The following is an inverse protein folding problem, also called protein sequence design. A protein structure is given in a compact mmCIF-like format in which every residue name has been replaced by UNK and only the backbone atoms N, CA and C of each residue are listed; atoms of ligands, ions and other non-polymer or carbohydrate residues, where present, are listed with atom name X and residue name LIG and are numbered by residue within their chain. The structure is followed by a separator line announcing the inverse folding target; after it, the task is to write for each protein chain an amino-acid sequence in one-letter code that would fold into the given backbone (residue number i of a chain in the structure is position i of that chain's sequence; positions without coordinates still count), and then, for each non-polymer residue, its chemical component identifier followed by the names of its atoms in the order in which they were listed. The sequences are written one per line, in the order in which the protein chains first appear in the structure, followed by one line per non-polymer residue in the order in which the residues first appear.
data_IF_476993594940
#
_entry.id   IF_476993594940
#
_cell.length_a   1.000
_cell.length_b   1.000
_cell.length_c   1.000
_cell.angle_alpha   90.00
_cell.angle_beta   90.00
_cell.angle_gamma   90.00
#
_symmetry.space_group_name_H-M   'P 1'
#
loop_
_entity.id
_entity.type
_entity.pdbx_description
1 polymer ?
#
# COMPACT_ATOMS: atom_id res chain seq x y z
N UNK A 1 -26.26 42.19 -95.19
CA UNK A 1 -26.47 43.56 -93.93
C UNK A 1 -25.71 42.76 -93.18
N UNK A 2 -24.47 43.11 -92.31
CA UNK A 2 -23.47 42.89 -91.36
C UNK A 2 -23.84 41.94 -90.32
N UNK A 3 -23.35 41.77 -89.75
CA UNK A 3 -22.29 41.17 -88.26
C UNK A 3 -21.17 40.28 -88.29
N UNK A 4 -20.41 41.08 -87.55
CA UNK A 4 -18.92 40.64 -87.05
C UNK A 4 -18.68 39.45 -86.46
N UNK A 5 -18.05 38.20 -85.75
CA UNK A 5 -17.72 37.62 -85.19
C UNK A 5 -16.70 38.15 -84.14
N UNK A 6 -17.04 38.23 -82.71
CA UNK A 6 -16.16 38.63 -81.04
C UNK A 6 -15.26 37.38 -80.83
N UNK A 7 -13.91 37.93 -80.61
CA UNK A 7 -12.76 36.67 -80.08
C UNK A 7 -12.91 36.60 -78.46
N UNK A 8 -12.78 35.08 -78.48
CA UNK A 8 -12.69 34.62 -76.92
C UNK A 8 -11.35 34.71 -76.37
N UNK A 9 -10.76 35.38 -75.60
CA UNK A 9 -9.45 35.69 -74.76
C UNK A 9 -9.48 34.09 -73.67
N UNK A 10 -8.24 33.29 -73.72
CA UNK A 10 -8.25 32.91 -72.49
C UNK A 10 -7.50 33.30 -71.23
N UNK A 11 -7.93 33.07 -70.01
CA UNK A 11 -7.26 33.58 -69.00
C UNK A 11 -6.25 32.72 -68.62
N UNK A 12 -4.98 32.92 -68.66
CA UNK A 12 -3.77 31.80 -68.21
C UNK A 12 -3.83 31.98 -66.53
N UNK A 13 -4.44 31.16 -65.51
CA UNK A 13 -3.98 31.13 -64.46
C UNK A 13 -2.35 30.56 -64.15
N UNK A 14 -1.70 31.26 -63.77
CA UNK A 14 -0.37 30.80 -63.12
C UNK A 14 0.09 29.73 -62.10
N UNK A 15 0.03 28.47 -62.29
CA UNK A 15 0.22 27.43 -61.27
C UNK A 15 1.76 27.98 -60.70
N UNK A 16 2.35 28.48 -59.62
CA UNK A 16 3.78 28.06 -59.50
C UNK A 16 3.84 26.89 -58.54
N UNK A 17 4.69 26.08 -59.49
CA UNK A 17 5.04 25.06 -58.82
C UNK A 17 5.89 25.24 -58.03
N UNK A 18 5.40 24.91 -56.74
CA UNK A 18 6.54 24.80 -55.18
C UNK A 18 7.63 23.83 -55.63
N UNK A 19 8.99 24.34 -55.49
CA UNK A 19 9.73 23.33 -55.94
C UNK A 19 10.44 22.53 -54.38
N UNK A 20 9.37 21.37 -54.69
CA UNK A 20 9.90 20.58 -53.52
C UNK A 20 11.26 20.31 -53.12
N UNK A 21 12.18 20.76 -52.14
CA UNK A 21 13.25 20.38 -51.39
C UNK A 21 13.43 19.10 -51.36
N UNK A 22 14.36 18.27 -52.40
CA UNK A 22 14.74 17.07 -51.84
C UNK A 22 15.92 17.58 -50.92
N UNK A 23 15.74 16.95 -49.46
CA UNK A 23 16.75 16.56 -48.26
C UNK A 23 17.88 16.08 -48.88
N UNK A 24 19.31 16.79 -48.82
CA UNK A 24 20.71 16.05 -48.76
C UNK A 24 20.93 15.00 -47.90
N UNK A 25 21.69 13.90 -48.12
CA UNK A 25 21.74 13.20 -47.09
C UNK A 25 23.15 13.53 -45.77
N UNK A 26 23.72 14.68 -46.67
CA UNK A 26 24.75 15.64 -45.40
C UNK A 26 23.55 16.33 -44.31
N UNK A 27 22.43 16.81 -44.60
CA UNK A 27 21.57 17.63 -44.18
C UNK A 27 20.99 16.45 -43.12
N UNK A 28 20.57 15.34 -43.26
CA UNK A 28 20.39 14.13 -42.57
C UNK A 28 21.15 13.63 -41.52
N UNK A 29 22.64 13.73 -41.93
CA UNK A 29 23.75 13.16 -40.93
C UNK A 29 24.08 13.82 -40.31
N UNK A 30 24.20 15.19 -40.65
CA UNK A 30 24.16 16.26 -39.29
C UNK A 30 23.40 16.53 -38.15
N UNK A 31 22.26 16.36 -38.70
CA UNK A 31 21.08 15.92 -37.73
C UNK A 31 20.79 14.75 -36.79
N UNK A 32 20.98 13.49 -37.04
CA UNK A 32 21.62 12.52 -36.36
C UNK A 32 22.65 12.48 -35.61
N UNK A 33 23.83 13.24 -35.95
CA UNK A 33 24.80 13.33 -34.85
C UNK A 33 24.75 14.26 -33.63
N UNK A 34 24.01 15.58 -34.02
CA UNK A 34 23.42 16.42 -33.12
C UNK A 34 22.11 16.14 -31.93
N UNK A 35 21.28 15.29 -32.64
CA UNK A 35 20.36 14.16 -31.81
C UNK A 35 20.95 12.87 -30.80
N UNK A 36 22.01 12.30 -31.73
CA UNK A 36 22.90 11.54 -30.68
C UNK A 36 24.01 12.06 -29.21
N UNK A 37 24.73 13.44 -29.98
CA UNK A 37 25.22 14.20 -28.51
C UNK A 37 24.04 14.61 -27.82
N UNK A 38 23.03 15.42 -28.10
CA UNK A 38 21.89 15.49 -27.48
C UNK A 38 21.61 14.42 -26.24
N UNK A 39 21.35 13.37 -27.38
CA UNK A 39 20.99 12.24 -26.19
C UNK A 39 21.73 11.71 -25.10
N UNK A 40 22.77 11.85 -25.53
CA UNK A 40 24.03 11.49 -24.88
C UNK A 40 24.56 12.15 -23.46
N UNK A 41 23.86 13.46 -23.73
CA UNK A 41 24.65 14.56 -22.50
C UNK A 41 23.42 13.93 -21.45
N UNK A 42 21.98 13.48 -22.04
CA UNK A 42 20.47 13.64 -21.13
C UNK A 42 20.50 12.30 -20.22
N UNK A 43 21.18 11.38 -21.23
CA UNK A 43 20.94 9.69 -20.38
C UNK A 43 21.18 9.65 -18.96
N UNK A 44 22.70 10.38 -18.36
CA UNK A 44 23.33 9.92 -17.65
C UNK A 44 22.16 10.61 -16.63
N UNK A 45 21.40 11.95 -16.21
CA UNK A 45 20.91 12.43 -15.53
C UNK A 45 19.25 11.71 -15.49
N UNK A 46 18.94 10.67 -16.40
CA UNK A 46 17.50 10.44 -16.34
C UNK A 46 17.47 9.33 -15.49
N UNK A 47 18.45 8.38 -15.05
CA UNK A 47 18.01 7.34 -14.15
C UNK A 47 18.27 7.85 -12.40
N UNK A 48 19.18 9.15 -11.93
CA UNK A 48 18.69 9.77 -10.94
C UNK A 48 17.79 10.24 -10.74
N UNK A 49 17.32 11.17 -11.62
CA UNK A 49 16.14 11.93 -11.76
C UNK A 49 14.63 10.69 -11.48
N UNK A 50 14.63 9.52 -12.27
CA UNK A 50 13.36 8.80 -12.13
C UNK A 50 13.50 8.07 -10.51
N UNK A 51 14.89 7.56 -9.96
CA UNK A 51 14.94 7.11 -8.70
C UNK A 51 14.25 8.21 -7.23
N UNK A 52 14.99 9.39 -7.55
CA UNK A 52 14.04 10.79 -6.48
C UNK A 52 12.84 11.22 -6.58
N UNK A 53 12.38 10.49 -8.56
CA UNK A 53 10.46 10.40 -8.25
C UNK A 53 10.16 9.12 -7.96
N UNK A 54 10.73 8.55 -7.42
CA UNK A 54 10.06 7.21 -6.90
C UNK A 54 10.18 7.65 -5.56
N UNK A 55 11.23 7.92 -4.77
CA UNK A 55 11.53 8.50 -3.72
C UNK A 55 10.65 9.23 -3.21
N UNK A 56 10.31 10.59 -4.36
CA UNK A 56 9.34 10.90 -3.83
C UNK A 56 7.49 10.71 -3.88
N UNK A 57 7.14 9.67 -4.93
CA UNK A 57 6.21 8.75 -4.52
C UNK A 57 5.80 8.40 -3.83
N UNK A 58 6.82 7.48 -2.88
CA UNK A 58 6.55 6.86 -1.35
C UNK A 58 6.69 8.08 -0.73
N UNK A 59 7.06 8.71 -0.35
CA UNK A 59 6.96 10.23 0.60
C UNK A 59 5.71 10.62 0.49
N UNK A 60 5.21 11.04 -0.90
CA UNK A 60 3.66 10.97 -0.96
C UNK A 60 2.65 10.22 -0.32
N UNK A 61 3.22 8.99 -1.07
CA UNK A 61 2.02 7.72 -0.32
C UNK A 61 2.12 7.84 1.33
N UNK A 62 3.16 7.81 1.55
CA UNK A 62 3.18 8.12 3.41
C UNK A 62 2.34 9.35 3.75
N UNK A 63 2.49 10.46 3.45
CA UNK A 63 1.81 11.41 3.54
C UNK A 63 0.15 10.97 3.63
N UNK A 64 -0.12 10.53 2.43
CA UNK A 64 -1.69 10.09 2.20
C UNK A 64 -1.95 9.06 3.39
N UNK A 65 -1.08 8.15 3.76
CA UNK A 65 -1.75 7.33 4.93
C UNK A 65 -1.26 7.90 5.89
N UNK A 66 -0.32 8.89 6.45
CA UNK A 66 -0.72 9.49 7.70
C UNK A 66 -1.29 10.37 8.19
N UNK A 67 -1.86 10.86 7.00
CA UNK A 67 -3.47 11.56 6.98
C UNK A 67 -4.72 10.76 7.13
N UNK A 68 -4.54 9.62 6.24
CA UNK A 68 -5.61 8.80 6.75
C UNK A 68 -5.92 7.98 8.35
N UNK A 69 -4.53 8.01 8.68
CA UNK A 69 -4.66 7.83 10.78
C UNK A 69 -4.49 8.90 11.05
N UNK A 70 -4.84 10.27 10.71
CA UNK A 70 -4.91 11.38 11.48
C UNK A 70 -6.57 11.13 11.09
N UNK A 71 -6.91 10.67 10.10
CA UNK A 71 -8.74 11.11 10.10
C UNK A 71 -9.17 10.14 10.91
N UNK A 72 -9.08 8.82 10.61
CA UNK A 72 -8.85 7.55 12.13
C UNK A 72 -8.91 8.39 13.52
N UNK A 73 -7.92 8.70 13.74
CA UNK A 73 -8.01 9.21 14.91
C UNK A 73 -8.86 10.21 15.39
N UNK A 74 -9.16 11.33 14.66
CA UNK A 74 -10.18 11.98 14.36
C UNK A 74 -11.43 11.47 14.55
N UNK A 75 -12.15 10.35 14.19
CA UNK A 75 -13.00 9.66 14.46
C UNK A 75 -13.19 8.55 15.39
N UNK A 76 -12.45 8.22 15.70
CA UNK A 76 -12.45 6.91 16.88
C UNK A 76 -12.27 7.57 18.10
N UNK A 77 -10.88 8.42 18.08
CA UNK A 77 -10.32 8.90 19.74
C UNK A 77 -8.74 8.35 19.53
N UNK A 78 -8.20 7.35 18.96
CA UNK A 78 -7.45 6.82 18.97
C UNK A 78 -7.04 6.01 17.49
N UNK A 79 -5.42 6.09 17.49
CA UNK A 79 -4.53 5.41 15.90
C UNK A 79 -4.85 3.68 15.96
N UNK A 80 -4.70 3.98 14.92
CA UNK A 80 -4.69 2.04 14.39
C UNK A 80 -3.61 1.26 15.66
N UNK A 81 -4.03 0.41 15.90
CA UNK A 81 -2.91 -0.79 16.82
C UNK A 81 -1.69 -1.22 15.19
N UNK A 82 -0.59 -1.29 16.38
CA UNK A 82 0.65 -2.10 15.55
C UNK A 82 0.04 -3.70 15.82
N UNK A 83 -0.99 -3.85 16.31
CA UNK A 83 -1.41 -5.67 16.63
C UNK A 83 -2.67 -5.78 17.47
N UNK A 84 -3.33 -6.75 16.26
CA UNK A 84 -4.32 -7.11 16.59
C UNK A 84 -4.97 -8.12 15.98
N UNK A 85 -5.89 -9.25 17.12
CA UNK A 85 -6.26 -10.48 16.96
C UNK A 85 -7.50 -10.48 16.96
N UNK A 86 -8.09 -10.57 15.37
CA UNK A 86 -9.36 -10.32 15.47
C UNK A 86 -10.23 -11.92 15.11
N UNK A 87 -11.06 -12.24 15.64
CA UNK A 87 -11.82 -13.54 15.44
C UNK A 87 -12.88 -13.63 14.69
N UNK A 88 -13.31 -14.98 14.00
CA UNK A 88 -14.46 -14.68 13.13
C UNK A 88 -15.62 -15.39 13.73
N UNK A 89 -15.33 -16.26 14.64
CA UNK A 89 -15.95 -17.11 15.50
C UNK A 89 -16.00 -16.82 16.67
N UNK A 90 -17.32 -16.53 17.27
CA UNK A 90 -17.52 -15.57 18.63
C UNK A 90 -16.86 -16.68 20.27
N UNK A 91 -17.00 -17.20 19.97
CA UNK A 91 -16.92 -18.19 21.35
C UNK A 91 -14.64 -17.48 21.61
N UNK A 92 -14.49 -17.40 20.26
CA UNK A 92 -13.36 -16.45 21.02
C UNK A 92 -12.59 -15.31 21.38
N UNK A 93 -13.92 -14.65 21.30
CA UNK A 93 -14.21 -13.39 21.63
C UNK A 93 -14.55 -13.47 23.41
N UNK A 94 -13.86 -14.57 24.05
CA UNK A 94 -14.23 -14.61 25.57
C UNK A 94 -13.41 -14.06 26.77
N UNK A 95 -13.92 -14.12 27.79
CA UNK A 95 -12.74 -13.05 28.75
C UNK A 95 -11.37 -13.82 29.15
N UNK A 96 -11.71 -14.71 29.19
CA UNK A 96 -10.39 -15.82 28.97
C UNK A 96 -10.11 -16.51 27.83
N UNK A 97 -9.48 -16.78 26.56
CA UNK A 97 -9.47 -17.00 25.58
C UNK A 97 -8.39 -18.01 25.29
N UNK A 98 -8.65 -19.04 24.90
CA UNK A 98 -7.63 -20.45 24.81
C UNK A 98 -7.03 -19.98 23.36
N UNK A 99 -5.95 -19.88 23.69
CA UNK A 99 -4.83 -19.98 22.43
C UNK A 99 -4.82 -21.12 21.95
N UNK A 100 -5.13 -21.24 20.70
CA UNK A 100 -4.33 -22.56 20.10
C UNK A 100 -2.79 -22.77 19.93
N UNK A 101 -2.11 -23.94 20.22
CA UNK A 101 -1.15 -23.97 19.99
C UNK A 101 0.14 -23.61 18.55
N UNK A 102 -0.62 -22.93 17.63
CA UNK A 102 0.11 -22.61 16.21
C UNK A 102 -0.13 -21.25 16.12
N UNK A 103 -0.33 -20.31 16.96
CA UNK A 103 -0.54 -18.98 16.91
C UNK A 103 0.71 -18.12 17.52
N UNK A 104 0.96 -17.13 17.19
CA UNK A 104 2.05 -16.13 18.25
C UNK A 104 1.45 -14.44 18.77
N UNK A 105 0.30 -14.98 18.92
CA UNK A 105 -0.47 -14.28 19.85
C UNK A 105 -1.09 -14.81 21.41
N UNK A 106 -0.76 -14.17 22.18
CA UNK A 106 -1.70 -14.23 24.03
C UNK A 106 -2.49 -13.75 24.17
N UNK A 107 -3.38 -14.59 25.17
CA UNK A 107 -4.96 -14.15 25.99
C UNK A 107 -4.53 -12.62 25.94
N UNK A 108 -3.57 -12.09 26.47
CA UNK A 108 -3.46 -10.41 26.88
C UNK A 108 -3.83 -10.10 25.41
N UNK A 109 -3.22 -10.18 23.83
CA UNK A 109 -3.56 -9.38 23.06
C UNK A 109 -4.85 -9.55 22.57
N UNK A 110 -5.84 -10.61 22.92
CA UNK A 110 -7.31 -10.78 22.42
C UNK A 110 -7.85 -9.64 23.64
N UNK A 111 -7.85 -10.22 24.61
CA UNK A 111 -7.99 -9.23 25.85
C UNK A 111 -7.83 -7.45 25.19
N UNK A 112 -6.51 -6.96 24.68
CA UNK A 112 -6.40 -5.94 24.52
C UNK A 112 -6.60 -5.88 22.93
N UNK A 113 -7.01 -6.82 22.02
CA UNK A 113 -8.24 -6.60 20.85
C UNK A 113 -9.40 -6.30 21.00
N UNK A 114 -9.80 -6.97 21.55
CA UNK A 114 -11.56 -6.22 22.43
C UNK A 114 -11.94 -5.37 23.38
N UNK A 115 -10.81 -4.46 23.89
CA UNK A 115 -10.83 -3.21 24.72
C UNK A 115 -10.97 -2.47 23.44
N UNK A 116 -9.70 -2.74 22.54
CA UNK A 116 -9.36 -1.85 21.29
C UNK A 116 -11.05 -1.41 20.97
N UNK A 117 -11.28 -2.38 20.25
CA UNK A 117 -12.86 -2.69 19.74
C UNK A 117 -13.52 -2.37 20.21
N UNK A 118 -14.01 -2.65 21.72
CA UNK A 118 -14.97 -1.73 22.23
C UNK A 118 -15.13 -0.73 22.57
N UNK A 119 -14.03 0.12 22.46
CA UNK A 119 -13.43 1.49 22.34
C UNK A 119 -13.83 2.50 20.98
N UNK A 120 -13.24 1.24 19.89
CA UNK A 120 -14.01 2.35 18.49
C UNK A 120 -15.50 1.88 18.35
N UNK A 121 -15.83 0.84 18.63
CA UNK A 121 -17.12 0.20 18.81
C UNK A 121 -17.74 -0.20 19.72
N UNK A 122 -18.39 0.89 20.66
CA UNK A 122 -19.05 0.55 21.44
C UNK A 122 -20.26 -0.56 21.63
N UNK A 123 -20.96 -0.51 20.35
CA UNK A 123 -21.87 -1.80 20.42
C UNK A 123 -21.69 -3.52 20.23
N UNK A 124 -20.15 -3.24 19.71
CA UNK A 124 -19.84 -4.55 18.85
C UNK A 124 -20.20 -5.22 20.16
N UNK A 125 -20.80 -6.70 18.80
CA UNK A 125 -20.92 -8.09 19.69
C UNK A 125 -20.40 -8.98 19.86
N UNK A 126 -19.76 -9.31 21.12
CA UNK A 126 -18.76 -10.54 21.29
C UNK A 126 -19.07 -11.69 21.68
N UNK A 127 -20.31 -12.01 21.20
CA UNK A 127 -21.13 -13.21 21.35
C UNK A 127 -21.11 -14.19 20.96
N UNK A 128 -20.84 -13.39 19.33
CA UNK A 128 -20.84 -14.73 17.79
C UNK A 128 -22.23 -14.41 17.38
N UNK A 129 -23.64 -13.70 17.64
CA UNK A 129 -24.51 -14.15 17.07
C UNK A 129 -24.23 -13.66 15.58
N UNK A 130 -23.75 -12.86 14.97
CA UNK A 130 -23.15 -12.98 13.67
C UNK A 130 -22.00 -13.55 13.44
N UNK A 131 -21.81 -14.75 12.95
CA UNK A 131 -20.87 -15.39 11.99
C UNK A 131 -19.91 -15.14 11.47
N UNK A 132 -18.53 -14.18 11.05
CA UNK A 132 -17.86 -13.00 10.53
C UNK A 132 -16.97 -13.87 9.48
N UNK A 133 -17.54 -13.47 7.87
CA UNK A 133 -16.10 -13.93 7.20
C UNK A 133 -15.52 -12.40 6.93
N UNK A 134 -14.48 -12.37 7.74
CA UNK A 134 -13.42 -11.10 7.68
C UNK A 134 -12.97 -10.86 6.80
N UNK A 135 -11.82 -12.52 6.36
CA UNK A 135 -10.99 -12.31 5.49
C UNK A 135 -11.37 -12.35 4.23
N UNK A 136 -12.97 -12.96 4.04
CA UNK A 136 -13.54 -13.18 2.70
C UNK A 136 -13.60 -14.18 2.01
N UNK A 137 -12.93 -15.55 3.18
CA UNK A 137 -12.65 -17.11 2.59
C UNK A 137 -13.95 -17.81 2.14
N UNK A 138 -14.39 -17.55 2.76
CA UNK A 138 -16.35 -18.26 3.03
C UNK A 138 -16.26 -19.05 4.37
N UNK A 139 -15.81 -19.19 5.03
CA UNK A 139 -15.85 -19.74 6.30
C UNK A 139 -15.96 -18.42 7.75
N UNK A 140 -16.11 -18.92 8.86
CA UNK A 140 -16.34 -18.02 9.76
C UNK A 140 -15.78 -18.24 10.95
N UNK A 141 -14.52 -19.41 11.01
CA UNK A 141 -13.39 -19.91 11.79
C UNK A 141 -12.41 -19.34 12.44
N UNK A 142 -11.85 -18.24 11.20
CA UNK A 142 -10.58 -17.71 11.88
C UNK A 142 -10.13 -17.23 12.95
N UNK A 143 -9.39 -16.98 12.84
CA UNK A 143 -8.34 -16.10 13.59
C UNK A 143 -7.12 -15.87 12.98
N UNK A 144 -7.71 -14.22 13.04
CA UNK A 144 -6.45 -13.23 12.22
C UNK A 144 -5.88 -12.42 13.03
N UNK A 145 -4.19 -12.57 13.20
CA UNK A 145 -3.36 -11.58 13.85
C UNK A 145 -2.57 -10.41 13.13
N UNK A 146 -3.33 -9.66 12.88
CA UNK A 146 -3.12 -8.70 12.11
C UNK A 146 -1.85 -7.80 12.69
N UNK A 147 -0.54 -7.55 12.27
CA UNK A 147 0.29 -6.94 12.47
C UNK A 147 0.72 -5.83 11.60
N UNK A 148 1.32 -4.59 12.05
CA UNK A 148 2.42 -3.66 11.15
C UNK A 148 1.06 -2.62 9.62
N UNK A 149 1.84 -3.56 8.96
CA UNK A 149 0.66 -2.93 7.54
C UNK A 149 -0.76 -3.69 7.18
N UNK A 150 -0.93 -5.19 7.70
CA UNK A 150 -2.26 -5.75 7.92
C UNK A 150 -3.05 -4.78 8.40
N UNK A 151 -2.61 -4.03 9.95
CA UNK A 151 -3.55 -3.36 10.74
C UNK A 151 -3.94 -2.03 9.54
N UNK A 152 -2.84 -1.76 9.49
CA UNK A 152 -3.43 -0.58 8.20
C UNK A 152 -4.04 -0.68 7.03
N UNK A 153 -3.99 -2.14 6.50
CA UNK A 153 -4.71 -2.19 4.96
C UNK A 153 -6.27 -2.21 6.06
N UNK A 154 -6.41 -3.09 7.39
CA UNK A 154 -7.48 -3.45 7.87
C UNK A 154 -8.36 -1.99 8.36
N UNK A 155 -7.98 -1.23 8.82
CA UNK A 155 -8.37 0.05 9.80
C UNK A 155 -8.54 0.93 8.70
N UNK A 156 -7.62 1.57 8.40
CA UNK A 156 -7.71 2.41 6.78
C UNK A 156 -8.73 1.96 5.89
N UNK A 157 -8.50 0.78 5.59
CA UNK A 157 -9.39 0.31 4.09
C UNK A 157 -10.77 -0.18 4.68
N UNK A 158 -10.88 -1.08 5.49
CA UNK A 158 -11.92 -2.13 6.21
C UNK A 158 -11.86 -3.12 5.67
N UNK A 159 -13.24 -3.69 5.63
CA UNK A 159 -13.19 -5.65 5.28
C UNK A 159 -13.49 -5.45 3.98
N UNK A 160 -12.93 -6.32 3.55
CA UNK A 160 -13.61 -6.86 1.92
C UNK A 160 -15.09 -6.67 1.68
N UNK A 161 -16.00 -6.59 0.06
CA UNK A 161 -16.94 -6.23 0.07
C UNK A 161 -17.44 -8.12 -0.35
N UNK A 162 -18.81 -8.46 -0.18
CA UNK A 162 -18.82 -9.70 -1.12
C UNK A 162 -19.52 -9.56 -2.30
N UNK A 163 -19.02 -8.02 -2.77
CA UNK A 163 -19.73 -8.10 -4.01
C UNK A 163 -18.90 -7.38 -4.77
N UNK A 164 -17.58 -8.05 -5.08
CA UNK A 164 -16.54 -7.38 -6.21
C UNK A 164 -16.81 -7.78 -7.43
N UNK A 165 -17.69 -6.72 -7.95
CA UNK A 165 -18.03 -7.12 -9.55
C UNK A 165 -17.07 -7.41 -10.44
N UNK A 166 -16.52 -8.10 -11.30
CA UNK A 166 -15.68 -7.83 -12.04
C UNK A 166 -16.23 -6.88 -13.19
N UNK A 167 -15.34 -6.30 -14.18
CA UNK A 167 -15.67 -5.86 -15.76
C UNK A 167 -16.93 -7.02 -16.07
N UNK A 168 -17.25 -8.08 -16.08
CA UNK A 168 -18.10 -8.93 -17.10
C UNK A 168 -19.22 -9.05 -15.97
N UNK A 169 -19.48 -8.60 -15.23
CA UNK A 169 -21.11 -8.40 -14.22
C UNK A 169 -20.95 -10.08 -13.39
N UNK A 170 -19.73 -10.45 -13.14
CA UNK A 170 -19.69 -11.37 -12.09
C UNK A 170 -19.38 -11.42 -10.59
N UNK A 171 -20.31 -11.98 -9.52
CA UNK A 171 -19.54 -11.50 -8.37
C UNK A 171 -18.46 -12.48 -7.68
N UNK A 172 -17.29 -11.64 -7.65
CA UNK A 172 -16.14 -12.09 -7.06
C UNK A 172 -16.12 -12.02 -5.28
N UNK A 173 -16.33 -13.41 -5.18
CA UNK A 173 -15.49 -13.55 -3.84
C UNK A 173 -14.24 -13.17 -3.82
N UNK A 174 -13.52 -12.98 -2.35
CA UNK A 174 -11.81 -12.74 -2.16
C UNK A 174 -11.37 -14.30 -2.38
N UNK A 175 -10.29 -14.72 -3.22
CA UNK A 175 -9.79 -15.58 -3.73
C UNK A 175 -10.21 -16.84 -3.03
N UNK A 176 -10.54 -18.06 -3.22
CA UNK A 176 -10.27 -19.02 -2.53
C UNK A 176 -9.37 -20.26 -2.61
N UNK A 177 -8.16 -19.95 -3.29
CA UNK A 177 -7.30 -20.90 -2.94
C UNK A 177 -6.27 -20.74 -1.91
N UNK A 178 -5.84 -21.58 -1.70
CA UNK A 178 -4.85 -21.71 -0.39
C UNK A 178 -3.77 -21.15 -0.23
N UNK A 179 -2.99 -20.83 -1.71
CA UNK A 179 -2.24 -20.53 -2.06
C UNK A 179 -1.87 -19.24 -2.93
N UNK A 180 -2.00 -17.92 -2.16
CA UNK A 180 -2.76 -16.21 -2.82
C UNK A 180 -1.22 -16.11 -3.49
N UNK A 181 -1.32 -16.50 -4.57
CA UNK A 181 -0.17 -16.03 -5.28
C UNK A 181 0.10 -15.22 -6.19
N UNK A 182 1.71 -14.46 -6.59
CA UNK A 182 1.07 -13.19 -7.21
C UNK A 182 0.71 -13.17 -8.60
N UNK A 183 -0.10 -12.47 -8.64
CA UNK A 183 -0.98 -12.88 -9.78
C UNK A 183 0.22 -12.20 -11.25
N UNK A 184 0.17 -13.14 -12.22
CA UNK A 184 1.02 -12.42 -13.39
C UNK A 184 0.10 -11.68 -14.48
N UNK A 185 0.88 -10.77 -14.95
CA UNK A 185 0.03 -9.49 -16.02
C UNK A 185 -0.92 -9.76 -16.67
N UNK A 186 -1.84 -9.97 -16.71
CA UNK A 186 -3.57 -10.30 -18.02
C UNK A 186 -4.48 -11.36 -17.35
N UNK A 187 -4.57 -11.88 -15.74
CA UNK A 187 -5.41 -12.46 -15.45
C UNK A 187 -6.39 -11.74 -14.64
N UNK A 188 -7.53 -11.63 -14.62
CA UNK A 188 -8.72 -10.71 -13.76
C UNK A 188 -8.24 -11.00 -12.44
N UNK A 189 -7.41 -9.98 -11.91
CA UNK A 189 -7.45 -9.38 -10.21
C UNK A 189 -8.33 -10.41 -9.16
N UNK A 190 -7.96 -11.21 -8.58
CA UNK A 190 -8.60 -11.63 -7.47
C UNK A 190 -8.78 -10.24 -6.26
N UNK A 191 -8.77 -8.98 -6.43
CA UNK A 191 -8.25 -8.10 -5.69
C UNK A 191 -9.62 -8.17 -3.80
N UNK A 192 -8.56 -8.49 -2.96
CA UNK A 192 -9.35 -7.90 -1.65
C UNK A 192 -9.26 -6.41 -2.01
N UNK A 193 -10.54 -6.14 -2.14
CA UNK A 193 -10.67 -4.61 -2.38
C UNK A 193 -11.09 -4.05 -0.95
N UNK A 194 -10.65 -3.25 -0.01
CA UNK A 194 -11.20 -2.90 1.24
C UNK A 194 -12.06 -2.21 1.11
N UNK A 195 -13.35 -1.84 1.25
CA UNK A 195 -14.42 -0.65 1.12
C UNK A 195 -14.99 -0.18 2.47
N UNK A 196 -13.91 -0.44 3.57
CA UNK A 196 -14.55 0.61 4.70
C UNK A 196 -15.23 -0.76 5.28
N UNK A 197 -16.54 -0.08 6.52
CA UNK A 197 -16.85 -1.17 7.63
C UNK A 197 -18.52 -0.95 7.53
N UNK A 198 -19.18 -1.87 7.64
CA UNK A 198 -20.76 -1.84 7.87
C UNK A 198 -20.90 -0.59 8.78
N UNK A 199 -21.84 0.18 8.52
CA UNK A 199 -23.15 0.71 8.95
C UNK A 199 -23.44 0.04 10.17
N UNK A 200 -23.68 -0.81 10.16
CA UNK A 200 -24.53 -1.59 11.44
C UNK A 200 -23.25 -1.92 13.23
N UNK A 201 -24.06 -1.25 14.07
CA UNK A 201 -22.88 -0.61 15.21
C UNK A 201 -22.41 -1.99 15.83
N UNK A 202 -23.33 -2.89 15.83
CA UNK A 202 -23.24 -4.46 16.30
C UNK A 202 -22.88 -5.59 15.53
N UNK A 203 -22.72 -5.56 14.23
CA UNK A 203 -21.21 -6.47 13.08
C UNK A 203 -20.31 -5.32 12.31
N UNK A 204 -19.88 -4.54 12.79
CA UNK A 204 -19.10 -3.28 11.56
C UNK A 204 -18.24 -4.16 10.35
N UNK A 205 -17.63 -5.35 10.23
CA UNK A 205 -17.22 -6.55 10.27
C UNK A 205 -17.86 -7.01 9.04
N UNK A 206 -19.69 -6.91 8.84
CA UNK A 206 -20.52 -7.12 8.04
C UNK A 206 -19.81 -6.22 6.78
N UNK A 207 -19.74 -7.40 5.67
CA UNK A 207 -19.09 -7.52 4.14
C UNK A 207 -20.33 -6.97 3.80
N UNK A 208 -21.63 -7.24 3.90
CA UNK A 208 -22.49 -6.20 2.80
C UNK A 208 -23.42 -4.87 3.77
N UNK A 209 -23.97 -4.85 3.09
CA UNK A 209 -25.40 -3.33 3.73
C UNK A 209 -24.29 -2.06 3.30
N UNK A 210 -25.06 -0.98 3.90
CA UNK A 210 -24.57 0.20 3.86
C UNK A 210 -23.33 0.19 4.38
N UNK A 211 -22.10 0.85 4.59
CA UNK A 211 -20.50 1.39 5.03
C UNK A 211 -20.12 2.35 4.97
N UNK A 212 -19.49 2.38 6.07
CA UNK A 212 -18.34 3.86 6.05
C UNK A 212 -16.91 3.66 5.92
N UNK A 213 -16.42 5.12 5.17
CA UNK A 213 -14.84 4.51 4.43
C UNK A 213 -15.31 4.12 3.41
N UNK A 214 -14.01 4.00 3.05
CA UNK A 214 -12.66 3.81 3.36
C UNK A 214 -11.82 4.92 3.98
N UNK A 215 -11.01 5.15 4.45
CA UNK A 215 -10.42 6.54 5.11
C UNK A 215 -9.39 6.66 3.93
N UNK A 216 -8.80 5.22 3.54
CA UNK A 216 -8.11 6.34 2.29
C UNK A 216 -8.38 4.60 1.20
N UNK A 217 -8.40 4.54 0.04
CA UNK A 217 -8.08 4.02 -1.29
C UNK A 217 -6.99 3.29 -1.22
N UNK A 218 -6.65 1.81 -1.12
CA UNK A 218 -5.61 1.03 -1.07
C UNK A 218 -5.31 0.49 -2.42
N UNK A 219 -4.45 0.48 -3.02
CA UNK A 219 -3.79 0.18 -4.51
C UNK A 219 -3.02 -0.98 -4.38
N UNK A 220 -1.75 -0.83 -3.63
CA UNK A 220 -1.22 -2.15 -3.87
C UNK A 220 -0.90 -2.96 -2.40
N UNK A 221 -1.67 -4.44 -2.90
CA UNK A 221 -1.83 -5.07 -1.86
C UNK A 221 -0.99 -6.62 -2.05
N UNK A 222 -0.29 -7.21 -1.45
CA UNK A 222 0.25 -8.19 -1.35
C UNK A 222 -0.04 -9.06 -0.22
N UNK A 223 0.09 -10.53 -0.46
CA UNK A 223 -0.15 -11.25 0.96
C UNK A 223 1.12 -12.43 0.80
N UNK A 224 1.82 -12.02 1.58
CA UNK A 224 3.12 -12.60 1.76
C UNK A 224 2.75 -14.09 3.05
N UNK A 225 1.80 -14.62 3.47
CA UNK A 225 1.59 -15.36 3.57
C UNK A 225 1.51 -16.98 3.67
N UNK A 226 1.85 -17.19 2.02
CA UNK A 226 1.90 -17.68 1.59
C UNK A 226 3.24 -18.47 1.08
N UNK A 227 4.12 -17.75 1.27
CA UNK A 227 5.72 -18.22 0.91
C UNK A 227 6.00 -19.46 2.12
N UNK A 228 5.34 -21.16 2.30
CA UNK A 228 6.07 -21.67 2.80
C UNK A 228 6.69 -21.85 3.81
N UNK A 229 6.74 -21.01 5.04
CA UNK A 229 7.87 -21.15 6.30
C UNK A 229 7.32 -20.12 6.98
N UNK A 230 6.39 -19.02 6.66
CA UNK A 230 5.53 -17.68 7.81
C UNK A 230 4.70 -18.53 8.26
N UNK A 231 4.47 -18.00 9.88
CA UNK A 231 3.71 -19.01 10.88
C UNK A 231 2.77 -18.32 11.03
N UNK A 232 1.89 -17.17 10.26
CA UNK A 232 0.57 -16.67 10.32
C UNK A 232 -0.18 -16.66 9.33
N UNK A 233 -0.77 -17.68 8.74
CA UNK A 233 -1.79 -18.06 7.75
C UNK A 233 -3.10 -17.13 7.26
N UNK A 234 -3.28 -15.90 8.04
CA UNK A 234 -3.69 -14.67 8.59
C UNK A 234 -5.29 -14.42 7.36
N UNK A 235 -4.21 -14.78 6.05
CA UNK A 235 -5.51 -14.43 5.07
C UNK A 235 -5.25 -12.96 4.13
N UNK A 236 -4.90 -12.30 5.46
CA UNK A 236 -5.14 -10.40 5.37
C UNK A 236 -3.95 -9.68 4.71
N UNK A 237 -4.19 -9.15 3.25
CA UNK A 237 -2.87 -8.16 2.90
C UNK A 237 -2.26 -7.17 3.10
N UNK A 238 -0.76 -7.27 3.23
CA UNK A 238 -0.28 -5.89 3.25
C UNK A 238 -0.20 -5.12 2.47
N UNK A 239 -0.06 -3.70 2.87
CA UNK A 239 0.63 -2.44 2.14
C UNK A 239 2.13 -2.50 1.56
N UNK A 240 2.16 -2.51 0.47
CA UNK A 240 3.02 -2.01 -0.32
C UNK A 240 3.92 -0.48 -0.93
N UNK A 241 4.46 -0.22 -0.62
CA UNK A 241 4.78 1.14 -1.36
C UNK A 241 4.81 1.12 -2.78
N UNK A 242 5.07 2.29 -3.38
CA UNK A 242 4.96 2.53 -4.74
C UNK A 242 6.26 2.17 -5.40
N UNK A 243 7.47 1.57 -5.14
CA UNK A 243 8.75 1.66 -5.91
C UNK A 243 8.59 0.10 -6.44
N UNK A 244 8.51 0.39 -8.22
CA UNK A 244 8.28 -1.13 -8.70
C UNK A 244 9.54 -2.22 -8.05
N UNK A 245 8.59 -3.14 -8.26
CA UNK A 245 9.32 -4.47 -7.94
C UNK A 245 9.47 -4.88 -6.28
N UNK A 246 8.31 -3.88 -5.75
CA UNK A 246 8.55 -3.57 -4.20
C UNK A 246 7.88 -5.24 -3.53
N UNK A 247 8.52 -5.71 -2.79
CA UNK A 247 7.82 -7.07 -2.10
C UNK A 247 7.98 -7.14 -0.68
N UNK A 248 8.17 -6.41 -0.18
CA UNK A 248 8.33 -6.00 1.57
C UNK A 248 7.43 -4.43 1.86
N UNK A 249 6.06 -5.11 2.27
CA UNK A 249 5.26 -3.69 2.91
C UNK A 249 5.81 -2.76 3.46
N UNK A 250 5.19 -1.70 3.94
CA UNK A 250 5.53 -1.07 5.38
C UNK A 250 5.51 -1.49 6.21
N UNK A 251 6.44 -0.98 7.68
CA UNK A 251 6.74 -1.43 9.03
C UNK A 251 5.34 0.14 9.39
N UNK A 252 4.69 -0.59 10.07
CA UNK A 252 3.85 0.60 10.75
C UNK A 252 3.91 0.35 12.65
N UNK A 253 4.24 1.21 13.40
CA UNK A 253 4.53 1.37 14.86
C UNK A 253 3.68 2.19 15.31
N UNK A 254 2.48 1.86 16.25
CA UNK A 254 1.72 2.88 16.93
C UNK A 254 2.50 3.10 18.14
N UNK A 255 2.78 4.26 18.45
CA UNK A 255 3.62 4.81 20.29
C UNK A 255 2.36 4.62 20.95
N UNK A 256 1.22 4.25 20.79
CA UNK A 256 0.11 4.09 21.84
C UNK A 256 0.21 4.98 22.81
N UNK A 257 -0.29 6.74 21.97
CA UNK A 257 -0.32 7.71 22.57
C UNK A 257 0.77 8.18 23.51
N UNK A 258 1.92 7.36 23.38
CA UNK A 258 2.70 8.67 23.88
C UNK A 258 3.47 7.29 25.22
N UNK A 259 3.17 5.99 24.98
CA UNK A 259 3.55 4.74 25.66
C UNK A 259 4.63 4.32 25.10
N UNK A 260 4.95 4.80 24.05
CA UNK A 260 5.82 4.04 23.32
C UNK A 260 5.50 2.51 21.89
N UNK A 261 6.24 2.19 21.33
CA UNK A 261 5.94 0.84 20.64
C UNK A 261 6.21 -0.04 21.60
N UNK A 262 5.26 -1.14 21.16
CA UNK A 262 5.71 -2.94 21.50
C UNK A 262 6.50 -3.69 21.06
N UNK A 263 7.73 -3.58 21.10
CA UNK A 263 8.49 -4.67 19.93
C UNK A 263 7.70 -5.88 19.42
N UNK A 264 7.44 -6.29 20.97
CA UNK A 264 5.86 -7.42 20.26
C UNK A 264 5.09 -7.62 19.27
N UNK A 265 4.88 -6.36 19.08
CA UNK A 265 3.85 -5.76 18.11
C UNK A 265 4.34 -5.44 16.27
N UNK A 266 5.78 -5.69 16.39
CA UNK A 266 6.47 -5.14 14.97
C UNK A 266 6.76 -6.92 14.59
N UNK A 267 6.28 -6.59 13.11
CA UNK A 267 6.09 -8.08 12.62
C UNK A 267 7.51 -9.22 12.40
N UNK A 268 7.14 -9.96 13.00
CA UNK A 268 8.65 -10.78 13.08
C UNK A 268 8.74 -11.64 11.78
N UNK A 269 10.09 -11.41 11.11
CA UNK A 269 10.74 -12.35 10.22
C UNK A 269 10.35 -12.04 8.90
N UNK A 270 9.85 -10.61 8.57
CA UNK A 270 9.62 -9.89 7.48
C UNK A 270 11.06 -9.93 6.63
N UNK A 271 11.72 -10.72 6.29
CA UNK A 271 13.26 -10.93 5.50
C UNK A 271 14.56 -10.80 6.22
N UNK A 272 14.34 -12.43 7.34
CA UNK A 272 15.95 -12.95 8.32
C UNK A 272 16.82 -12.07 8.90
N UNK A 273 16.49 -10.82 9.10
CA UNK A 273 17.59 -9.50 9.84
C UNK A 273 16.39 -8.40 11.15
N UNK A 274 17.14 -8.53 11.86
CA UNK A 274 16.19 -8.13 12.87
C UNK A 274 15.52 -6.94 13.01
N UNK A 275 14.13 -6.68 12.47
CA UNK A 275 13.32 -5.61 12.64
C UNK A 275 13.05 -5.25 13.70
N UNK A 276 13.40 -3.94 13.89
CA UNK A 276 13.75 -3.08 14.71
C UNK A 276 12.97 -1.30 14.32
N UNK A 277 11.99 -0.56 15.19
CA UNK A 277 11.80 0.75 14.66
C UNK A 277 12.78 1.41 14.91
N UNK A 278 13.23 3.01 14.44
CA UNK A 278 14.33 3.95 14.53
C UNK A 278 13.34 4.44 16.20
N UNK A 279 14.67 4.70 17.03
CA UNK A 279 14.14 5.44 18.48
C UNK A 279 15.83 6.59 18.49
N UNK A 280 14.84 7.24 19.28
CA UNK A 280 15.59 8.52 19.87
C UNK A 280 17.00 7.61 20.67
N UNK A 281 18.16 8.50 20.74
CA UNK A 281 19.12 8.00 21.72
C UNK A 281 18.39 7.57 23.56
N UNK A 282 17.48 8.35 23.48
CA UNK A 282 16.20 8.30 24.54
C UNK A 282 15.56 6.53 24.94
N UNK A 283 15.66 6.24 23.80
CA UNK A 283 15.20 4.88 23.37
C UNK A 283 13.74 5.11 23.40
N UNK A 284 13.24 6.30 22.92
CA UNK A 284 12.04 6.63 22.78
C UNK A 284 11.53 6.54 21.36
N UNK A 285 10.62 5.79 20.82
CA UNK A 285 9.97 6.51 19.52
C UNK A 285 10.47 8.09 18.96
N UNK A 286 10.65 8.02 17.73
CA UNK A 286 10.58 9.38 17.22
C UNK A 286 9.42 9.66 16.60
N UNK A 287 8.63 9.14 17.17
CA UNK A 287 6.80 9.83 17.14
C UNK A 287 6.16 10.13 18.06
N UNK A 288 7.13 9.99 19.30
CA UNK A 288 6.67 9.28 20.81
C UNK A 288 4.90 9.59 21.10
N UNK A 289 4.61 10.19 20.34
CA UNK A 289 2.85 10.73 20.83
C UNK A 289 1.96 10.54 19.39
N UNK A 290 2.53 9.53 18.70
CA UNK A 290 1.81 9.07 17.46
C UNK A 290 1.67 7.86 16.73
N UNK A 291 3.13 7.66 15.51
CA UNK A 291 3.20 6.69 14.59
C UNK A 291 4.40 6.71 13.82
N UNK A 292 5.10 5.38 13.69
CA UNK A 292 5.88 5.15 12.43
C UNK A 292 5.56 4.76 11.51
N UNK A 293 6.05 5.13 10.39
CA UNK A 293 5.65 4.31 9.34
C UNK A 293 7.27 4.44 8.58
N UNK A 294 7.45 2.94 7.91
CA UNK A 294 8.84 2.82 7.34
C UNK A 294 8.63 1.83 6.05
N UNK A 295 9.27 2.37 5.19
CA UNK A 295 9.58 1.61 3.65
C UNK A 295 11.20 1.09 3.88
N UNK A 296 11.34 -0.36 3.57
CA UNK A 296 11.91 -0.89 3.22
C UNK A 296 13.23 -0.46 2.22
N UNK A 297 12.71 0.92 1.17
CA UNK A 297 13.34 1.66 0.45
C UNK A 297 13.73 0.17 -1.35
N UNK A 298 15.03 0.41 -1.68
CA UNK A 298 14.70 -0.28 -2.84
C UNK A 298 15.36 -1.35 -3.11
N UNK A 299 16.11 -2.04 -2.16
CA UNK A 299 16.89 -2.92 -1.58
C UNK A 299 15.89 -4.22 -0.79
N UNK A 300 14.61 -3.77 -0.61
CA UNK A 300 13.41 -4.01 -0.04
C UNK A 300 14.09 -4.93 1.50
N UNK A 301 14.92 -4.05 2.10
CA UNK A 301 15.59 -4.39 3.55
C UNK A 301 15.66 -3.90 4.36
N UNK A 302 14.61 -3.65 5.52
CA UNK A 302 14.48 -2.87 6.64
C UNK A 302 16.27 -2.57 7.45
N UNK A 303 17.05 -3.58 7.28
CA UNK A 303 18.12 -3.22 8.00
C UNK A 303 17.27 -4.13 9.57
N UNK A 304 18.73 -3.24 10.71
CA UNK A 304 18.59 -3.88 12.21
C UNK A 304 17.68 -3.01 12.76
N UNK A 305 17.33 -2.15 12.46
CA UNK A 305 16.82 -0.84 13.05
C UNK A 305 17.58 -0.35 14.26
N UNK A 306 17.27 0.15 15.17
CA UNK A 306 17.53 0.68 16.54
C UNK A 306 17.65 2.50 17.01
N UNK A 307 18.98 2.92 17.56
CA UNK A 307 18.89 4.40 17.59
C UNK A 307 19.27 4.66 16.34
N UNK A 308 18.52 5.55 15.58
CA UNK A 308 18.91 6.66 14.44
C UNK A 308 19.03 7.54 14.67
N UNK A 309 20.47 8.04 14.27
CA UNK A 309 21.47 9.13 13.89
C UNK A 309 21.22 9.80 12.90
N UNK A 310 21.53 10.87 12.49
CA UNK A 310 21.74 11.63 11.21
C UNK A 310 22.75 10.96 10.60
N UNK A 311 23.43 10.62 10.83
CA UNK A 311 24.70 9.83 10.16
C UNK A 311 24.17 8.29 11.04
N UNK A 312 24.07 7.28 9.83
CA UNK A 312 23.67 6.12 10.17
C UNK A 312 24.97 5.26 10.74
N UNK A 313 24.95 4.45 11.86
CA UNK A 313 26.45 4.25 11.79
C UNK A 313 27.06 2.76 11.35
N UNK A 314 27.89 2.51 11.49
CA UNK A 314 28.58 1.80 10.40
C UNK A 314 28.24 -0.08 10.75
N UNK A 315 27.88 -0.79 10.03
CA UNK A 315 26.99 -1.86 9.94
C UNK A 315 25.71 -1.88 9.72
N UNK A 316 24.57 -0.70 9.22
CA UNK A 316 23.60 0.02 9.22
C UNK A 316 23.59 0.34 7.31
N UNK A 317 24.25 -0.06 6.58
CA UNK A 317 24.64 0.26 5.37
C UNK A 317 22.80 -0.08 4.65
N UNK A 318 22.30 -1.23 5.25
CA UNK A 318 21.42 -1.71 4.58
C UNK A 318 19.93 -0.31 5.00
N UNK A 319 20.00 0.11 6.00
CA UNK A 319 19.31 0.85 6.37
C UNK A 319 19.36 2.23 5.75
N UNK A 320 20.22 2.44 4.70
CA UNK A 320 20.30 3.59 4.17
C UNK A 320 19.37 4.52 3.46
N UNK A 321 18.45 3.36 1.83
CA UNK A 321 17.60 3.69 1.61
C UNK A 321 16.30 3.67 1.88
N UNK A 322 15.84 3.24 3.87
CA UNK A 322 14.48 3.48 3.73
C UNK A 322 14.34 4.84 4.03
N UNK A 323 13.12 4.60 3.70
CA UNK A 323 12.30 6.02 3.86
C UNK A 323 11.24 6.25 5.11
N UNK A 324 11.13 7.07 5.82
CA UNK A 324 10.58 6.97 7.22
C UNK A 324 9.59 8.51 7.61
N UNK A 325 8.62 7.85 7.69
CA UNK A 325 7.62 9.02 8.71
C UNK A 325 8.23 10.58 9.24
N UNK A 326 9.28 10.35 9.96
CA UNK A 326 9.81 10.82 10.76
C UNK A 326 11.12 11.76 9.99
N UNK A 327 11.58 11.28 9.06
CA UNK A 327 12.72 12.16 8.28
C UNK A 327 12.24 12.34 6.86
N UNK A 328 12.54 13.28 6.40
CA UNK A 328 12.39 13.77 5.01
C UNK A 328 13.34 12.75 3.92
N UNK A 329 13.15 12.35 3.22
CA UNK A 329 13.79 11.22 2.38
C UNK A 329 14.21 9.86 2.81
N UNK A 330 15.30 9.50 2.01
CA UNK A 330 16.29 8.38 2.38
C UNK A 330 16.60 8.88 3.83
N UNK A 331 17.36 7.59 4.98
CA UNK A 331 17.97 7.71 5.77
C UNK A 331 19.39 8.18 5.67
N UNK A 332 19.93 7.94 4.58
CA UNK A 332 21.30 8.96 3.95
C UNK A 332 21.61 9.94 4.23
#
# INVERSE_FOLDING_TARGET
MFRSPSHLRPSCSSNRAGLRRAFSLIELMVVIVIIGILAGFLLPGVMGAKQAAQVTAVVTEMKNIEKAIQDFKLKYGIEPPSKIVLFEEGSHWSATPAVPSNHNWTAADATRSRSYLRQIWPQFDFTGAADRDINGDGDSTDILELQGAECLTFFLGGVCSTNVVDNTGTVRTAPVDANHSTPSAGDAVDYWEPRGFSVNPTNPFARGGSRVGPFMEITRLVNLDDDNGTADPDGMPEWLDSIPGQTKPFIYASAYEGKGYRAADLPVGIGSTFISVYTKPSGTPYSENTFQLISPGFDGEYGTGGVYDNTLPVGRETERDNITSFKTGRLE
#
